data_IF_764012036560
#
_entry.id   IF_764012036560
#
_cell.length_a   1.000
_cell.length_b   1.000
_cell.length_c   1.000
_cell.angle_alpha   90.00
_cell.angle_beta   90.00
_cell.angle_gamma   90.00
#
_symmetry.space_group_name_H-M   'P 1'
#
loop_
_entity.id
_entity.type
_entity.pdbx_description
1 polymer ?
#
# COMPACT_ATOMS: atom_id res chain seq x y z
N UNK A 1 17.38 3.18 -24.93
CA UNK A 1 18.57 3.07 -23.95
C UNK A 1 17.94 3.17 -22.67
N UNK A 2 16.89 3.79 -22.68
CA UNK A 2 15.50 4.13 -21.57
C UNK A 2 14.95 2.96 -20.96
N UNK A 3 14.38 2.43 -21.68
CA UNK A 3 13.65 1.47 -21.80
C UNK A 3 14.56 0.12 -20.70
N UNK A 4 15.53 -0.30 -21.30
CA UNK A 4 16.04 -1.22 -20.45
C UNK A 4 16.35 -0.58 -18.70
N UNK A 5 16.90 1.00 -18.94
CA UNK A 5 16.59 1.36 -17.38
C UNK A 5 15.53 1.59 -16.18
N UNK A 6 14.79 1.48 -17.06
CA UNK A 6 13.05 1.56 -16.46
C UNK A 6 12.98 0.19 -15.93
N UNK A 7 12.69 -0.67 -17.02
CA UNK A 7 12.92 -2.13 -16.19
C UNK A 7 13.99 -3.07 -15.32
N UNK A 8 15.24 -2.15 -14.76
CA UNK A 8 15.73 -2.62 -14.41
C UNK A 8 15.62 -1.74 -12.81
N UNK A 9 14.91 -0.79 -12.91
CA UNK A 9 14.34 0.33 -11.66
C UNK A 9 12.96 -0.37 -11.33
N UNK A 10 12.22 -0.82 -12.01
CA UNK A 10 11.02 -1.60 -11.80
C UNK A 10 11.36 -2.86 -11.18
N UNK A 11 12.47 -3.36 -11.99
CA UNK A 11 12.79 -5.08 -10.97
C UNK A 11 13.14 -4.79 -9.97
N UNK A 12 14.02 -3.51 -9.31
CA UNK A 12 14.04 -3.66 -7.84
C UNK A 12 12.69 -3.18 -6.75
N UNK A 13 11.68 -1.98 -7.83
CA UNK A 13 10.38 -2.14 -6.66
C UNK A 13 9.57 -3.27 -6.58
N UNK A 14 9.50 -4.62 -7.70
CA UNK A 14 9.43 -5.55 -7.11
C UNK A 14 10.08 -6.65 -6.29
N UNK A 15 11.46 -6.23 -6.45
CA UNK A 15 12.05 -6.97 -5.40
C UNK A 15 12.24 -6.01 -3.71
N UNK A 16 12.22 -5.36 -3.97
CA UNK A 16 11.83 -4.33 -2.15
C UNK A 16 10.19 -4.48 -1.58
N UNK A 17 9.43 -4.49 -2.90
CA UNK A 17 7.92 -5.41 -2.49
C UNK A 17 7.79 -6.53 -2.07
N UNK A 18 8.74 -7.34 -1.89
CA UNK A 18 9.72 -8.79 -1.83
C UNK A 18 9.66 -9.03 -1.05
N UNK A 19 10.94 -8.01 -0.26
CA UNK A 19 11.63 -8.16 1.35
C UNK A 19 11.22 -7.19 2.14
N UNK A 20 11.36 -7.08 3.55
CA UNK A 20 11.35 -6.09 4.65
C UNK A 20 11.40 -5.43 4.17
N UNK A 21 11.37 -4.09 3.28
CA UNK A 21 11.31 -3.04 3.02
C UNK A 21 10.66 -2.38 4.01
N UNK A 22 10.50 -1.18 4.59
CA UNK A 22 9.58 0.09 5.05
C UNK A 22 8.81 -0.28 3.97
N UNK A 23 7.29 -0.17 3.75
CA UNK A 23 6.39 0.62 3.39
C UNK A 23 6.69 1.74 2.55
N UNK A 24 6.82 3.17 3.21
CA UNK A 24 7.29 4.42 3.07
C UNK A 24 8.43 4.41 1.71
N UNK A 25 8.78 3.32 2.06
CA UNK A 25 10.57 3.03 0.79
C UNK A 25 9.80 2.92 -0.20
N UNK A 26 9.04 1.83 -0.36
CA UNK A 26 8.32 1.00 -1.32
C UNK A 26 7.58 1.95 -2.84
N UNK A 27 6.28 2.61 -1.75
CA UNK A 27 5.70 3.82 -1.88
C UNK A 27 6.49 5.02 -2.58
N UNK A 28 7.81 5.36 -2.26
CA UNK A 28 8.54 6.39 -2.82
C UNK A 28 9.16 6.20 -4.05
N UNK A 29 9.54 4.87 -4.22
CA UNK A 29 10.03 4.57 -5.35
C UNK A 29 9.11 4.38 -6.70
N UNK A 30 7.81 4.21 -6.02
CA UNK A 30 6.86 3.90 -6.88
C UNK A 30 6.40 5.35 -7.43
N UNK A 31 5.98 6.29 -6.56
CA UNK A 31 6.26 7.67 -6.94
C UNK A 31 7.26 8.54 -7.71
N UNK A 32 8.60 8.07 -7.40
CA UNK A 32 9.56 8.56 -8.61
C UNK A 32 9.49 7.46 -9.97
N UNK A 33 8.83 6.70 -10.01
CA UNK A 33 9.04 5.17 -11.22
C UNK A 33 8.06 6.42 -11.88
N UNK A 34 6.78 6.69 -11.46
CA UNK A 34 5.47 7.19 -12.09
C UNK A 34 6.09 8.51 -12.49
N UNK A 35 7.19 9.06 -12.14
CA UNK A 35 7.20 10.48 -12.55
C UNK A 35 8.50 10.23 -13.52
N UNK A 36 9.03 9.43 -13.88
CA UNK A 36 10.56 9.34 -14.52
C UNK A 36 9.36 8.96 -15.81
N UNK A 37 8.56 8.05 -15.87
CA UNK A 37 7.88 7.48 -17.19
C UNK A 37 6.78 8.72 -17.69
N UNK A 38 6.35 9.38 -17.23
CA UNK A 38 4.94 10.25 -17.65
C UNK A 38 6.05 11.47 -18.28
N UNK A 39 6.56 12.27 -17.42
CA UNK A 39 6.82 13.65 -18.41
C UNK A 39 7.73 14.21 -17.10
N UNK A 40 9.18 15.24 -17.81
CA UNK A 40 9.04 16.03 -17.02
C UNK A 40 8.84 17.01 -16.44
N UNK A 41 8.77 17.54 -15.05
CA UNK A 41 8.08 18.54 -14.53
C UNK A 41 6.83 17.94 -13.60
N UNK A 42 6.05 16.80 -14.23
CA UNK A 42 5.34 16.24 -13.86
C UNK A 42 5.24 15.71 -12.08
N UNK A 43 4.33 16.16 -11.54
CA UNK A 43 4.19 15.70 -9.57
C UNK A 43 3.00 14.54 -9.80
N UNK A 44 3.67 14.03 -8.53
CA UNK A 44 2.60 12.54 -8.34
C UNK A 44 2.54 12.35 -7.10
N UNK A 45 1.89 11.54 -6.37
CA UNK A 45 1.54 11.45 -5.19
C UNK A 45 0.93 9.84 -4.93
N UNK A 46 1.15 8.85 -3.88
CA UNK A 46 -0.03 7.54 -3.13
C UNK A 46 -0.70 8.55 -2.00
N UNK A 47 -1.95 8.25 -2.31
CA UNK A 47 -3.20 8.70 -1.49
C UNK A 47 -3.91 7.14 -0.53
N UNK A 48 -3.77 7.02 0.18
CA UNK A 48 -3.75 5.58 1.17
C UNK A 48 -5.27 6.02 1.78
N UNK A 49 -6.34 5.11 1.47
CA UNK A 49 -7.95 4.56 2.03
C UNK A 49 -7.70 4.23 3.29
N UNK A 50 -8.31 5.30 4.05
CA UNK A 50 -8.42 4.97 5.59
C UNK A 50 -10.22 4.65 5.64
N UNK A 51 -9.81 3.52 5.96
CA UNK A 51 -11.70 2.78 5.67
C UNK A 51 -12.76 3.04 7.05
N UNK A 52 -11.78 3.46 7.92
CA UNK A 52 -12.72 4.30 9.38
C UNK A 52 -13.42 5.48 8.77
N UNK A 53 -12.75 6.17 8.38
CA UNK A 53 -12.97 7.17 8.16
C UNK A 53 -13.53 7.94 6.91
N UNK A 54 -13.30 6.50 5.83
CA UNK A 54 -14.18 6.85 4.43
C UNK A 54 -13.39 7.85 3.45
N UNK A 55 -12.06 8.50 3.27
CA UNK A 55 -11.33 9.27 2.94
C UNK A 55 -9.59 8.99 2.78
N UNK A 56 -9.33 9.67 2.02
CA UNK A 56 -7.52 9.48 1.25
C UNK A 56 -6.81 10.41 1.83
N UNK A 57 -6.23 9.77 2.34
CA UNK A 57 -5.11 10.34 3.27
C UNK A 57 -3.65 10.55 2.71
N UNK A 58 -2.54 11.31 2.57
CA UNK A 58 -1.76 11.54 1.43
C UNK A 58 -0.64 10.51 2.07
N UNK A 59 -0.40 9.47 1.52
CA UNK A 59 1.10 8.31 1.99
C UNK A 59 2.09 8.69 1.54
N UNK A 60 2.14 9.42 0.16
CA UNK A 60 3.59 10.09 -0.43
C UNK A 60 3.25 11.34 -1.25
N UNK A 61 4.33 11.99 -1.16
CA UNK A 61 4.57 12.95 -1.45
C UNK A 61 5.44 13.16 -2.83
N UNK A 62 5.32 13.76 -4.39
CA UNK A 62 6.01 13.13 -5.57
C UNK A 62 5.99 15.00 -5.67
N UNK A 63 6.68 15.95 -5.11
CA UNK A 63 6.38 17.26 -5.39
C UNK A 63 5.35 18.15 -5.61
N UNK A 64 4.17 18.25 -4.82
CA UNK A 64 2.97 18.32 -4.90
C UNK A 64 3.53 19.82 -3.88
N UNK A 65 3.18 21.30 -4.12
CA UNK A 65 3.27 21.82 -3.02
C UNK A 65 2.63 21.63 -1.91
N UNK A 66 3.17 22.49 -0.93
CA UNK A 66 2.52 21.94 0.35
C UNK A 66 1.32 22.57 0.46
N UNK A 67 0.68 23.81 -0.31
CA UNK A 67 -0.60 24.18 -0.09
C UNK A 67 -1.72 23.42 -0.68
N UNK A 68 -1.10 22.78 -1.04
CA UNK A 68 -2.08 22.18 -2.51
C UNK A 68 -2.15 20.45 -1.23
N UNK A 69 -1.16 20.28 -0.70
CA UNK A 69 -1.11 18.96 0.38
C UNK A 69 -1.70 19.09 1.59
N UNK A 70 -1.90 20.04 1.95
CA UNK A 70 -2.50 20.73 3.22
C UNK A 70 -4.57 20.75 2.58
N UNK A 71 -4.55 21.35 1.66
CA UNK A 71 -5.95 21.18 1.07
C UNK A 71 -6.51 20.18 0.68
N UNK A 72 -5.53 18.96 0.43
CA UNK A 72 -6.45 17.52 -0.27
C UNK A 72 -6.02 16.66 0.87
N UNK A 73 -5.86 16.89 2.30
CA UNK A 73 -5.67 15.52 3.10
C UNK A 73 -7.18 15.74 4.01
N UNK A 74 -7.65 14.44 3.70
CA UNK A 74 -8.80 14.03 4.39
C UNK A 74 -9.82 13.83 3.16
N UNK A 75 -9.37 13.77 1.49
CA UNK A 75 -10.32 13.93 0.68
C UNK A 75 -11.15 12.46 0.57
N UNK A 76 -12.58 12.85 0.97
CA UNK A 76 -13.67 12.32 1.07
C UNK A 76 -13.86 10.91 0.02
N UNK A 77 -13.66 9.61 -0.28
CA UNK A 77 -14.07 8.94 -0.97
C UNK A 77 -16.00 8.96 -1.21
N UNK A 78 -15.81 9.66 -2.66
CA UNK A 78 -17.30 9.62 -3.22
C UNK A 78 -17.61 9.43 -4.79
N UNK A 79 -18.90 9.53 -5.07
CA UNK A 79 -18.91 9.48 -6.73
C UNK A 79 -18.65 10.74 -7.30
N UNK A 80 -19.26 11.76 -6.59
CA UNK A 80 -18.90 12.93 -7.01
C UNK A 80 -17.66 14.31 -6.89
N UNK A 81 -16.58 13.11 -6.22
CA UNK A 81 -15.36 13.92 -6.37
C UNK A 81 -14.32 13.68 -7.25
N UNK A 82 -13.36 14.56 -7.64
CA UNK A 82 -12.63 15.02 -9.05
C UNK A 82 -11.40 13.79 -8.30
N UNK A 83 -11.20 12.83 -9.52
CA UNK A 83 -9.67 12.16 -9.25
C UNK A 83 -9.43 10.83 -8.59
N UNK A 84 -9.06 11.21 -7.28
CA UNK A 84 -8.60 10.47 -6.33
C UNK A 84 -9.80 9.88 -5.73
N UNK A 85 -10.90 10.90 -5.06
CA UNK A 85 -12.12 10.07 -4.14
C UNK A 85 -12.50 9.85 -5.35
N UNK A 86 -13.07 10.06 -6.54
CA UNK A 86 -13.56 9.46 -7.49
C UNK A 86 -13.29 7.64 -7.76
N UNK A 87 -11.58 8.08 -7.85
CA UNK A 87 -11.41 6.26 -8.52
C UNK A 87 -11.28 4.97 -6.89
N UNK A 88 -11.22 5.84 -5.87
CA UNK A 88 -10.95 5.52 -4.84
C UNK A 88 -12.87 4.70 -4.35
N UNK A 89 -13.67 5.62 -4.78
CA UNK A 89 -15.35 4.56 -4.84
C UNK A 89 -15.41 4.33 -6.21
N UNK A 90 -14.85 4.23 -7.59
CA UNK A 90 -15.42 3.41 -8.27
C UNK A 90 -14.69 1.81 -8.44
N UNK A 91 -12.96 2.32 -8.00
CA UNK A 91 -12.54 1.01 -8.72
C UNK A 91 -11.71 1.10 -9.51
N UNK A 92 -11.66 2.07 -10.40
CA UNK A 92 -11.65 2.17 -12.10
C UNK A 92 -10.66 3.56 -12.10
N UNK A 93 -9.64 3.32 -13.25
CA UNK A 93 -8.60 4.21 -13.37
C UNK A 93 -9.99 6.45 -13.70
N UNK A 94 -9.19 6.74 -13.32
CA UNK A 94 -10.12 8.35 -13.80
C UNK A 94 -8.96 8.46 -14.26
N UNK A 95 -9.26 9.66 -15.71
CA UNK A 95 -8.23 10.28 -16.79
C UNK A 95 -8.82 11.53 -16.85
N UNK A 96 -8.32 12.60 -16.15
CA UNK A 96 -8.75 14.28 -16.92
C UNK A 96 -7.93 14.76 -17.56
N UNK A 97 -7.90 14.85 -18.67
CA UNK A 97 -6.84 15.58 -19.26
C UNK A 97 -7.28 17.13 -19.72
N UNK A 98 -7.98 17.75 -19.42
CA UNK A 98 -7.73 19.25 -18.66
C UNK A 98 -9.13 19.15 -18.03
N UNK A 99 -8.73 19.73 -16.82
CA UNK A 99 -9.20 19.92 -15.49
C UNK A 99 -10.26 21.43 -15.64
N UNK A 100 -9.71 22.16 -16.70
CA UNK A 100 -10.45 23.39 -16.37
C UNK A 100 -12.45 23.24 -17.74
N UNK A 101 -12.20 22.04 -18.10
CA UNK A 101 -13.06 21.42 -18.78
C UNK A 101 -14.18 20.57 -18.40
N UNK A 102 -13.75 19.93 -17.11
CA UNK A 102 -14.43 19.04 -16.37
C UNK A 102 -15.51 19.28 -15.12
N UNK A 103 -16.40 19.27 -15.50
CA UNK A 103 -17.74 19.58 -14.16
C UNK A 103 -17.39 19.48 -12.60
N UNK A 104 -16.79 18.01 -12.83
CA UNK A 104 -16.16 17.51 -11.33
C UNK A 104 -15.07 18.47 -10.49
N UNK A 105 -14.64 18.94 -11.07
CA UNK A 105 -13.24 19.81 -10.65
C UNK A 105 -13.98 21.45 -10.18
N UNK A 106 -15.03 21.68 -10.68
CA UNK A 106 -16.07 22.82 -10.52
C UNK A 106 -15.38 23.89 -9.46
N UNK A 107 -15.54 22.83 -8.17
CA UNK A 107 -15.49 23.08 -6.56
C UNK A 107 -14.18 23.06 -6.31
N UNK A 108 -13.34 22.75 -7.27
CA UNK A 108 -11.45 22.38 -6.99
C UNK A 108 -10.92 23.45 -7.93
N UNK A 109 -11.51 24.80 -8.48
CA UNK A 109 -11.05 25.04 -9.86
C UNK A 109 -9.77 26.19 -9.12
N UNK A 110 -10.57 26.47 -7.89
CA UNK A 110 -9.66 27.63 -7.20
C UNK A 110 -8.22 27.11 -6.93
N UNK A 111 -8.14 26.24 -6.65
CA UNK A 111 -7.10 25.10 -5.77
C UNK A 111 -6.11 24.33 -6.92
N UNK A 112 -6.59 24.29 -8.38
CA UNK A 112 -6.47 23.71 -9.09
C UNK A 112 -5.27 24.57 -9.64
N UNK A 113 -5.86 25.71 -10.12
CA UNK A 113 -5.39 26.98 -10.41
C UNK A 113 -4.13 27.37 -10.04
N UNK A 114 -4.46 27.58 -8.38
CA UNK A 114 -3.45 28.33 -7.15
C UNK A 114 -1.97 27.23 -7.21
N UNK A 115 -2.21 26.14 -7.91
CA UNK A 115 -0.80 25.18 -7.71
C UNK A 115 -0.81 24.62 -9.59
N UNK A 116 -1.37 25.43 -10.10
CA UNK A 116 -0.87 24.95 -11.70
C UNK A 116 -1.10 23.46 -12.03
N UNK A 117 -2.04 22.96 -11.74
CA UNK A 117 -2.94 21.56 -11.98
C UNK A 117 -3.40 21.78 -13.14
N UNK A 118 -3.70 21.15 -14.62
CA UNK A 118 -4.29 21.31 -15.17
C UNK A 118 -5.26 19.86 -16.09
N UNK A 119 -4.00 18.59 -15.61
CA UNK A 119 -4.19 17.82 -16.15
C UNK A 119 -3.96 17.11 -15.18
N UNK A 120 -5.16 15.60 -14.59
CA UNK A 120 -5.17 14.43 -13.40
C UNK A 120 -5.30 13.43 -13.77
N UNK A 121 -4.67 12.00 -13.69
CA UNK A 121 -4.56 10.96 -14.01
C UNK A 121 -4.72 9.94 -12.44
N UNK A 122 -5.67 9.20 -12.43
CA UNK A 122 -5.78 8.70 -11.14
C UNK A 122 -6.06 7.14 -11.06
N UNK A 123 -5.06 6.32 -10.60
CA UNK A 123 -5.14 4.75 -10.80
C UNK A 123 -5.82 4.38 -9.75
N UNK A 124 -6.50 3.11 -9.33
CA UNK A 124 -6.91 2.56 -7.91
C UNK A 124 -5.93 1.82 -7.36
N UNK A 125 -5.61 1.72 -6.21
CA UNK A 125 -4.72 0.48 -5.63
C UNK A 125 -5.63 -0.29 -5.42
N UNK A 126 -5.60 -1.82 -5.87
CA UNK A 126 -6.54 -2.79 -5.96
C UNK A 126 -6.03 -3.75 -5.20
N UNK A 127 -7.09 -4.39 -4.10
CA UNK A 127 -6.93 -5.76 -3.75
C UNK A 127 -8.13 -6.29 -3.53
N UNK A 128 -8.16 -7.50 -3.19
CA UNK A 128 -9.48 -8.32 -2.94
C UNK A 128 -10.16 -7.82 -2.69
N UNK A 129 -9.95 -7.10 -1.04
CA UNK A 129 -11.15 -6.44 -0.33
C UNK A 129 -11.69 -4.89 -0.85
N UNK A 130 -11.21 -4.66 -1.59
CA UNK A 130 -11.37 -3.22 -2.66
C UNK A 130 -10.21 -2.47 -2.63
N UNK A 131 -10.82 -1.10 -2.63
CA UNK A 131 -9.71 -0.21 -3.19
C UNK A 131 -9.04 0.40 -2.04
N UNK A 132 -7.72 0.06 -1.75
CA UNK A 132 -6.69 0.68 -0.84
C UNK A 132 -6.05 1.93 -0.95
N UNK A 133 -6.28 2.75 -2.11
CA UNK A 133 -5.50 3.63 -2.23
C UNK A 133 -5.83 4.14 -3.98
N UNK A 134 -5.21 5.31 -3.95
CA UNK A 134 -4.73 5.79 -5.19
C UNK A 134 -3.75 6.07 -5.74
N UNK A 135 -3.00 5.49 -6.67
CA UNK A 135 -1.97 6.90 -7.61
C UNK A 135 -2.47 7.47 -8.62
N UNK A 136 -1.92 9.15 -7.91
CA UNK A 136 -2.23 10.39 -8.74
C UNK A 136 -1.13 10.32 -9.20
N UNK A 137 -0.96 11.00 -10.67
CA UNK A 137 0.02 11.92 -11.22
C UNK A 137 -0.79 13.47 -12.31
N UNK A 138 -0.29 14.42 -11.27
CA UNK A 138 -0.50 16.03 -12.12
C UNK A 138 0.50 16.88 -12.95
N UNK A 139 0.05 17.37 -13.91
CA UNK A 139 0.58 17.93 -15.04
C UNK A 139 0.30 19.23 -15.04
N UNK A 140 1.29 20.23 -15.29
CA UNK A 140 0.62 21.71 -15.64
C UNK A 140 -0.03 22.03 -16.68
N UNK A 141 0.29 21.35 -17.63
CA UNK A 141 -0.35 21.35 -19.17
C UNK A 141 -1.57 20.36 -19.36
N UNK A 142 -2.78 20.66 -19.63
CA UNK A 142 -3.30 19.77 -20.12
C UNK A 142 -2.78 18.71 -21.05
N UNK A 143 -3.19 17.51 -20.80
CA UNK A 143 -2.37 16.11 -21.50
C UNK A 143 -3.41 14.91 -20.65
N UNK A 144 -3.07 13.51 -21.96
CA UNK A 144 -3.40 12.31 -21.54
C UNK A 144 -2.56 11.46 -21.70
N UNK A 145 -2.10 10.28 -20.97
CA UNK A 145 -1.24 9.31 -20.69
C UNK A 145 -1.51 8.53 -22.44
N UNK A 146 -0.48 8.15 -22.84
CA UNK A 146 -0.58 7.29 -24.15
C UNK A 146 -0.87 6.37 -23.36
N UNK A 147 -0.75 4.90 -24.12
CA UNK A 147 -1.42 3.52 -23.99
C UNK A 147 -0.10 2.73 -23.19
N UNK A 148 1.51 3.17 -23.20
CA UNK A 148 2.19 2.78 -22.63
C UNK A 148 2.80 3.08 -21.39
N UNK A 149 2.28 4.37 -20.95
CA UNK A 149 2.34 5.46 -20.02
C UNK A 149 0.69 4.76 -18.74
N UNK A 150 -0.06 4.74 -19.65
CA UNK A 150 -1.12 3.88 -18.55
C UNK A 150 -0.76 2.69 -18.06
N UNK A 151 -0.20 1.72 -18.89
CA UNK A 151 0.07 0.21 -18.73
C UNK A 151 1.05 0.17 -17.79
N UNK A 152 1.59 1.12 -17.63
CA UNK A 152 3.33 1.36 -17.30
C UNK A 152 2.38 1.92 -15.46
N UNK A 153 2.02 3.01 -15.32
CA UNK A 153 1.28 3.19 -14.53
C UNK A 153 0.35 2.84 -13.56
N UNK A 154 -0.54 1.85 -14.10
CA UNK A 154 -1.76 0.68 -13.73
C UNK A 154 -0.51 -0.88 -13.03
N UNK A 155 0.53 -0.83 -13.88
CA UNK A 155 1.35 -1.99 -13.13
C UNK A 155 2.18 -1.33 -11.87
N UNK A 156 2.47 0.16 -11.73
CA UNK A 156 3.14 0.27 -10.60
C UNK A 156 2.37 0.58 -9.16
N UNK A 157 0.65 1.36 -9.10
CA UNK A 157 -0.19 0.84 -8.60
C UNK A 157 -0.28 -0.66 -8.75
N UNK A 158 -0.14 -1.31 -8.97
CA UNK A 158 -0.24 -2.87 -8.26
C UNK A 158 0.51 -3.48 -7.28
N UNK A 159 1.92 -3.01 -7.71
CA UNK A 159 2.65 -2.84 -6.68
C UNK A 159 2.61 -2.13 -5.66
N UNK A 160 2.04 -1.13 -5.70
CA UNK A 160 2.32 -0.26 -4.20
C UNK A 160 0.90 -0.95 -3.66
N UNK A 161 0.08 -1.53 -4.21
CA UNK A 161 -1.31 -2.15 -3.66
C UNK A 161 -0.77 -3.46 -2.90
N UNK A 162 0.01 -3.81 -3.24
CA UNK A 162 0.95 -4.90 -2.75
C UNK A 162 1.46 -5.11 -1.28
N UNK A 163 1.89 -3.73 -1.31
CA UNK A 163 2.87 -3.30 -0.59
C UNK A 163 2.09 -3.01 0.58
N UNK A 164 1.43 -2.41 0.20
CA UNK A 164 -0.10 -1.73 0.97
C UNK A 164 -1.06 -3.01 1.92
N UNK A 165 -1.05 -3.85 0.73
CA UNK A 165 -1.67 -5.03 1.52
C UNK A 165 -1.05 -6.17 2.75
N UNK A 166 0.39 -6.00 2.36
CA UNK A 166 1.76 -6.43 2.89
C UNK A 166 1.56 -5.73 4.54
N UNK A 167 1.76 -4.57 3.84
CA UNK A 167 2.03 -3.96 5.53
C UNK A 167 0.75 -3.85 6.26
N UNK A 168 -0.64 -3.83 5.79
CA UNK A 168 -1.68 -3.88 6.73
C UNK A 168 -1.30 -5.38 7.50
N UNK A 169 -1.33 -6.30 6.90
CA UNK A 169 -1.44 -7.43 7.50
C UNK A 169 -0.41 -7.77 8.43
N UNK A 170 0.87 -7.29 8.14
CA UNK A 170 1.86 -7.21 9.07
C UNK A 170 1.34 -6.31 10.21
N UNK A 171 1.05 -5.49 10.26
CA UNK A 171 0.46 -4.57 11.39
C UNK A 171 -0.67 -5.48 12.35
N UNK A 172 -1.52 -6.15 11.61
CA UNK A 172 -2.66 -7.00 12.23
C UNK A 172 -1.84 -7.79 13.22
N UNK A 173 -0.85 -8.82 12.64
CA UNK A 173 0.13 -9.82 13.01
C UNK A 173 0.74 -9.04 14.39
N UNK A 174 1.26 -8.17 14.28
CA UNK A 174 2.42 -7.07 15.25
C UNK A 174 1.18 -6.63 16.46
N UNK A 175 0.35 -6.27 15.77
CA UNK A 175 -0.85 -6.09 17.30
C UNK A 175 -1.69 -7.61 17.84
N UNK A 176 -1.95 -8.23 16.89
CA UNK A 176 -2.44 -9.52 17.64
C UNK A 176 -1.40 -10.12 18.42
N UNK A 177 0.22 -10.15 18.40
CA UNK A 177 1.32 -10.59 19.35
C UNK A 177 0.94 -9.61 20.56
N UNK A 178 1.13 -8.60 20.19
CA UNK A 178 0.79 -7.55 21.36
C UNK A 178 0.06 -7.75 22.50
N UNK A 179 -0.77 -8.33 22.27
CA UNK A 179 -2.50 -8.35 22.85
C UNK A 179 -2.28 -9.93 23.46
N UNK A 180 -1.11 -10.53 23.11
CA UNK A 180 -1.17 -11.93 24.10
C UNK A 180 -0.71 -12.14 25.12
N UNK A 181 -1.54 -12.61 26.15
CA UNK A 181 -0.36 -12.42 27.74
C UNK A 181 0.97 -13.01 27.62
N UNK A 182 1.53 -12.10 27.83
CA UNK A 182 2.88 -12.34 28.34
C UNK A 182 2.74 -12.53 29.79
N UNK A 183 2.54 -13.57 29.95
CA UNK A 183 2.67 -14.82 31.50
C UNK A 183 2.03 -16.17 30.39
N UNK A 184 3.19 -16.80 30.27
CA UNK A 184 3.34 -18.43 30.33
C UNK A 184 4.52 -18.40 31.49
N UNK A 185 4.37 -17.88 32.92
CA UNK A 185 5.23 -18.05 33.59
C UNK A 185 5.24 -19.72 33.53
N UNK A 186 6.29 -20.19 32.98
CA UNK A 186 6.82 -21.58 32.91
C UNK A 186 7.25 -21.82 34.47
N UNK A 187 6.41 -21.52 35.60
CA UNK A 187 7.09 -21.94 37.24
C UNK A 187 7.23 -22.96 36.86
N UNK A 188 8.83 -23.53 36.78
CA UNK A 188 8.71 -25.22 37.08
C UNK A 188 8.66 -25.16 38.32
N UNK A 189 7.82 -25.31 39.72
CA UNK A 189 7.51 -25.60 40.45
C UNK A 189 6.95 -27.18 40.47
N UNK A 190 8.05 -27.67 40.79
CA UNK A 190 7.96 -29.57 41.59
C UNK A 190 9.42 -29.92 41.55
N UNK A 191 10.07 -29.42 42.11
CA UNK A 191 11.03 -29.77 42.87
C UNK A 191 10.40 -31.92 43.15
N UNK A 192 11.03 -32.49 42.25
CA UNK A 192 11.14 -34.00 43.08
C UNK A 192 12.53 -33.83 43.57
N UNK A 193 12.22 -34.22 44.56
CA UNK A 193 13.34 -34.23 45.34
C UNK A 193 12.93 -35.90 45.18
N UNK A 194 13.89 -36.89 44.97
CA UNK A 194 13.62 -38.08 44.31
C UNK A 194 14.49 -38.85 43.32
N UNK A 195 15.90 -39.66 43.84
CA UNK A 195 16.88 -39.91 43.23
C UNK A 195 16.89 -40.73 41.83
N UNK A 196 17.02 -40.09 40.69
CA UNK A 196 16.89 -40.46 39.13
C UNK A 196 17.31 -41.57 39.15
N UNK A 197 17.04 -42.92 38.97
CA UNK A 197 17.10 -44.38 38.37
C UNK A 197 15.98 -45.24 38.29
N UNK A 198 14.61 -44.85 39.50
CA UNK A 198 13.86 -46.30 39.37
C UNK A 198 12.64 -45.67 38.35
N UNK A 199 12.28 -44.77 37.68
CA UNK A 199 10.93 -44.45 36.60
C UNK A 199 11.28 -44.69 35.58
N UNK A 200 12.20 -45.06 35.06
CA UNK A 200 12.46 -45.29 33.50
C UNK A 200 12.48 -46.95 33.38
N UNK A 201 12.90 -47.75 34.53
CA UNK A 201 12.49 -49.10 34.58
C UNK A 201 11.49 -49.96 34.68
N UNK A 202 10.67 -48.92 35.68
CA UNK A 202 8.64 -49.40 35.81
C UNK A 202 7.99 -49.13 34.16
N UNK A 203 8.67 -48.42 33.66
CA UNK A 203 7.94 -48.36 32.13
C UNK A 203 8.38 -49.46 31.09
N UNK A 204 9.04 -49.44 31.32
CA UNK A 204 9.98 -50.28 30.06
C UNK A 204 9.24 -51.91 30.53
N UNK A 205 9.06 -52.62 31.50
CA UNK A 205 8.19 -53.68 32.01
C UNK A 205 6.76 -53.96 31.79
N UNK A 206 6.35 -52.52 31.50
CA UNK A 206 4.80 -52.94 31.26
C UNK A 206 4.55 -52.92 29.94
N UNK A 207 5.38 -52.55 28.80
CA UNK A 207 4.93 -52.73 27.75
C UNK A 207 5.69 -53.65 26.62
N UNK A 208 6.05 -54.95 27.36
CA UNK A 208 6.45 -55.89 26.25
C UNK A 208 5.50 -57.07 26.45
N UNK A 209 4.74 -56.74 27.00
CA UNK A 209 3.35 -58.26 26.56
C UNK A 209 1.77 -57.66 26.49
N UNK A 210 1.96 -57.79 24.80
CA UNK A 210 0.86 -57.68 24.43
C UNK A 210 1.03 -57.27 23.11
N UNK A 211 1.60 -58.45 22.13
CA UNK A 211 1.43 -58.28 20.32
C UNK A 211 1.39 -59.58 20.23
N UNK A 212 0.92 -60.46 20.04
CA UNK A 212 0.01 -61.82 19.39
C UNK A 212 -1.31 -62.27 18.97
N UNK A 213 -1.52 -61.11 18.04
CA UNK A 213 -2.11 -61.89 17.12
C UNK A 213 -2.78 -61.44 15.74
#
# INVERSE_FOLDING_TARGET
>A
MESKKVWSETAKLVEAAGREAPLARVLSEVVSAARAITSEGCRAALYLHDLGAACLNLGVNGGLPQGYVDAVQGFKVAEEQPACGRVAYLGAEDIVPEIRLDARWQPYSGLADAHAIQACWSFPLLSEIGVLGTLAVYHEVPTAPTSAQAETLRYLATIAAAAVERSRRESVYQDELKQLPVTADFSPSGRRSGTGSESIMAYMRTNSAGRST
#
